data_IF_727530470503
#
_entry.id   IF_727530470503
#
_cell.length_a   1.000
_cell.length_b   1.000
_cell.length_c   1.000
_cell.angle_alpha   90.00
_cell.angle_beta   90.00
_cell.angle_gamma   90.00
#
_symmetry.space_group_name_H-M   'P 1'
#
loop_
_entity.id
_entity.type
_entity.pdbx_description
1 polymer ?
#
# COMPACT_ATOMS: atom_id res chain seq x y z
N UNK A 1 -8.29 14.06 2.10
CA UNK A 1 -8.30 12.77 1.41
C UNK A 1 -8.98 13.04 -0.31
N UNK A 2 -8.90 11.48 -0.69
CA UNK A 2 -9.55 11.87 -2.13
C UNK A 2 -10.46 10.76 -2.22
N UNK A 3 -11.20 11.70 -2.92
CA UNK A 3 -12.29 11.07 -3.77
C UNK A 3 -12.29 10.74 -5.36
N UNK A 4 -12.46 9.03 -5.85
CA UNK A 4 -12.26 8.52 -6.85
C UNK A 4 -13.65 8.66 -7.72
N UNK A 5 -13.77 9.09 -8.49
CA UNK A 5 -15.44 8.81 -9.53
C UNK A 5 -14.97 8.34 -10.61
N UNK A 6 -15.67 7.01 -11.34
CA UNK A 6 -15.54 6.02 -12.20
C UNK A 6 -16.78 5.90 -12.93
N UNK A 7 -16.62 6.51 -14.09
CA UNK A 7 -17.82 6.03 -15.31
C UNK A 7 -17.36 5.38 -16.01
N UNK A 8 -17.60 4.16 -16.15
CA UNK A 8 -17.67 3.15 -17.02
C UNK A 8 -15.51 2.52 -17.18
N UNK A 9 -15.40 3.04 -17.88
CA UNK A 9 -13.77 2.63 -17.86
C UNK A 9 -13.21 3.77 -17.61
N UNK A 10 -13.56 5.12 -17.68
CA UNK A 10 -12.53 5.99 -17.18
C UNK A 10 -12.57 6.19 -15.86
N UNK A 11 -11.79 7.11 -15.13
CA UNK A 11 -11.36 7.76 -13.52
C UNK A 11 -11.23 9.10 -13.67
N UNK A 12 -11.37 9.58 -12.56
CA UNK A 12 -11.21 10.83 -12.47
C UNK A 12 -10.60 10.77 -10.72
N UNK A 13 -9.94 12.23 -10.15
CA UNK A 13 -9.83 11.98 -9.28
C UNK A 13 -10.12 13.39 -8.15
N UNK A 14 -10.33 13.76 -7.59
CA UNK A 14 -10.54 14.77 -6.45
C UNK A 14 -10.14 14.96 -4.96
N UNK A 15 -9.64 16.73 -4.70
CA UNK A 15 -9.59 16.36 -3.35
C UNK A 15 -10.55 17.16 -2.90
N UNK A 16 -10.58 16.23 -1.71
CA UNK A 16 -11.84 16.35 -0.50
C UNK A 16 -11.63 17.69 0.08
N UNK A 17 -12.20 18.36 0.73
CA UNK A 17 -11.77 19.96 1.83
C UNK A 17 -11.56 18.80 3.42
N UNK A 18 -11.02 19.70 3.80
CA UNK A 18 -10.64 18.97 5.29
C UNK A 18 -11.50 19.32 6.16
N UNK A 19 -12.67 18.39 6.02
CA UNK A 19 -14.00 18.28 6.98
C UNK A 19 -13.63 16.98 8.33
N UNK A 20 -14.16 16.79 9.38
CA UNK A 20 -14.46 16.04 10.13
C UNK A 20 -15.01 14.29 9.78
N UNK A 21 -15.26 14.36 8.30
CA UNK A 21 -15.64 13.20 7.30
C UNK A 21 -15.71 13.07 6.19
N UNK A 22 -14.36 13.45 5.27
CA UNK A 22 -14.05 14.17 4.05
C UNK A 22 -14.97 13.04 3.20
N UNK A 23 -14.91 11.51 3.50
CA UNK A 23 -15.04 10.56 2.83
C UNK A 23 -17.07 10.56 2.77
N UNK A 24 -17.90 11.50 3.37
CA UNK A 24 -19.31 11.52 3.34
C UNK A 24 -19.60 12.88 2.45
N UNK A 25 -18.58 13.34 1.54
CA UNK A 25 -18.79 13.63 0.78
C UNK A 25 -18.38 13.59 -0.72
N UNK A 26 -17.81 12.84 -0.81
CA UNK A 26 -17.51 11.54 -1.50
C UNK A 26 -19.01 11.10 -2.01
N UNK A 27 -19.50 11.36 -2.75
CA UNK A 27 -21.31 11.44 -3.43
C UNK A 27 -21.24 11.11 -4.89
N UNK A 28 -22.44 10.77 -5.80
CA UNK A 28 -22.35 11.12 -6.75
C UNK A 28 -22.18 12.24 -7.23
N UNK A 29 -23.62 13.01 -6.48
CA UNK A 29 -23.70 14.24 -6.61
C UNK A 29 -22.41 15.34 -6.63
N UNK A 30 -21.26 15.13 -5.60
CA UNK A 30 -20.00 16.04 -5.63
C UNK A 30 -19.41 15.37 -7.45
N UNK A 31 -19.40 14.36 -7.75
CA UNK A 31 -18.45 13.89 -8.67
C UNK A 31 -18.83 14.80 -10.23
N UNK A 32 -20.47 15.06 -9.81
CA UNK A 32 -21.06 15.42 -11.49
C UNK A 32 -21.13 16.60 -11.16
N UNK A 33 -20.36 17.85 -10.09
CA UNK A 33 -20.54 18.92 -9.91
C UNK A 33 -18.94 19.38 -10.07
N UNK A 34 -18.25 18.46 -9.39
CA UNK A 34 -16.85 19.04 -10.08
C UNK A 34 -16.18 18.30 -11.57
N UNK A 35 -16.59 17.40 -11.76
CA UNK A 35 -16.30 16.85 -13.06
C UNK A 35 -16.89 18.30 -13.94
N UNK A 36 -16.04 19.41 -14.37
CA UNK A 36 -16.71 20.28 -15.29
C UNK A 36 -15.77 19.82 -16.73
N UNK A 37 -15.08 18.81 -16.96
CA UNK A 37 -15.04 18.63 -18.50
C UNK A 37 -15.21 17.40 -19.24
N UNK A 38 -16.37 16.99 -19.14
CA UNK A 38 -17.11 16.75 -20.68
C UNK A 38 -17.09 14.91 -20.36
N UNK A 39 -15.80 14.15 -19.65
CA UNK A 39 -15.68 12.89 -19.10
C UNK A 39 -16.76 12.21 -19.10
N UNK A 40 -17.34 12.56 -18.34
CA UNK A 40 -19.21 12.07 -18.08
C UNK A 40 -20.33 12.10 -18.76
N UNK A 41 -20.20 13.29 -19.43
CA UNK A 41 -21.25 14.27 -20.30
C UNK A 41 -21.60 13.78 -21.33
N UNK A 42 -20.25 13.52 -22.17
CA UNK A 42 -20.31 12.54 -23.72
C UNK A 42 -20.65 10.97 -23.49
N UNK A 43 -20.66 10.42 -22.42
CA UNK A 43 -21.00 8.84 -22.03
C UNK A 43 -21.86 8.78 -21.06
N UNK A 44 -23.00 9.63 -21.24
CA UNK A 44 -23.87 9.86 -20.11
C UNK A 44 -24.90 8.80 -20.76
N UNK A 45 -25.25 9.47 -22.19
CA UNK A 45 -26.07 9.12 -22.91
C UNK A 45 -26.37 7.54 -23.55
N UNK A 46 -24.69 7.14 -23.71
CA UNK A 46 -24.63 5.23 -24.54
C UNK A 46 -23.97 5.10 -23.56
N UNK A 47 -23.32 4.88 -22.90
CA UNK A 47 -22.00 4.11 -22.06
C UNK A 47 -22.07 3.95 -20.32
N UNK A 48 -22.47 5.24 -19.78
CA UNK A 48 -22.82 5.11 -18.44
C UNK A 48 -24.18 5.41 -18.23
N UNK A 49 -24.99 4.15 -17.86
CA UNK A 49 -26.37 4.19 -17.78
C UNK A 49 -26.04 4.08 -16.03
N UNK A 50 -27.38 4.76 -15.84
CA UNK A 50 -26.90 5.66 -14.17
C UNK A 50 -26.67 4.94 -13.52
N UNK A 51 -26.74 3.23 -13.43
CA UNK A 51 -26.48 2.05 -12.78
C UNK A 51 -24.66 1.95 -12.73
N UNK A 52 -24.30 2.25 -13.42
CA UNK A 52 -22.58 1.51 -13.47
C UNK A 52 -21.43 2.94 -13.04
N UNK A 53 -22.13 3.68 -12.66
CA UNK A 53 -21.44 4.75 -11.27
C UNK A 53 -20.98 4.70 -10.30
N UNK A 54 -19.67 4.58 -10.12
CA UNK A 54 -19.50 3.85 -8.55
C UNK A 54 -17.87 5.18 -8.33
N UNK A 55 -18.11 5.19 -6.39
CA UNK A 55 -17.47 6.20 -6.31
C UNK A 55 -16.66 5.58 -5.21
N UNK A 56 -15.18 5.66 -5.05
CA UNK A 56 -14.48 5.00 -4.04
C UNK A 56 -13.25 6.27 -3.16
N UNK A 57 -13.87 6.39 -1.82
CA UNK A 57 -13.22 7.61 -1.11
C UNK A 57 -12.07 6.55 -0.80
N UNK A 58 -10.82 7.32 -1.22
CA UNK A 58 -9.48 6.60 -1.23
C UNK A 58 -8.66 7.50 -0.33
N UNK A 59 -8.27 7.17 0.85
CA UNK A 59 -7.05 7.75 2.43
C UNK A 59 -5.89 7.22 1.56
N UNK A 60 -5.41 8.08 0.93
CA UNK A 60 -3.60 8.13 0.22
C UNK A 60 -3.21 7.25 1.92
N UNK A 61 -3.20 7.45 3.00
CA UNK A 61 -3.06 6.98 4.06
C UNK A 61 -4.09 6.24 4.79
N UNK A 62 -4.30 5.08 4.20
CA UNK A 62 -5.17 4.11 4.64
C UNK A 62 -4.37 3.49 5.82
N UNK A 63 -4.83 2.81 6.75
CA UNK A 63 -4.38 2.05 7.95
C UNK A 63 -3.60 0.98 7.17
N UNK A 64 -4.27 0.46 6.12
CA UNK A 64 -3.96 -0.59 5.54
C UNK A 64 -2.48 -0.42 5.21
N UNK A 65 -2.16 0.52 4.17
CA UNK A 65 -1.12 0.77 3.50
C UNK A 65 -0.13 1.01 4.88
N UNK A 66 -0.65 1.59 5.84
CA UNK A 66 0.19 2.61 6.74
C UNK A 66 0.63 0.66 7.75
N UNK A 67 0.43 0.08 7.78
CA UNK A 67 0.40 -1.33 8.64
C UNK A 67 1.37 -2.02 7.90
N UNK A 68 0.79 -2.29 6.58
CA UNK A 68 1.69 -2.94 5.65
C UNK A 68 3.35 -2.43 5.63
N UNK A 69 3.34 -1.58 5.54
CA UNK A 69 5.11 -0.92 5.35
C UNK A 69 5.16 -1.10 6.98
N UNK A 70 4.77 -0.67 8.38
CA UNK A 70 5.17 -0.99 10.01
C UNK A 70 5.33 -1.98 10.08
N UNK A 71 5.06 -3.05 9.46
CA UNK A 71 5.14 -4.49 9.54
C UNK A 71 6.40 -5.03 9.26
N UNK A 72 6.89 -4.49 7.95
CA UNK A 72 8.18 -4.53 6.92
C UNK A 72 8.99 -3.80 7.89
N UNK A 73 8.65 -2.43 8.15
CA UNK A 73 10.06 -2.08 8.80
C UNK A 73 10.87 -2.98 10.17
N UNK A 74 9.78 -3.15 11.62
CA UNK A 74 9.41 -4.54 12.69
C UNK A 74 10.25 -5.63 12.00
N UNK A 75 9.55 -6.43 10.91
CA UNK A 75 10.65 -7.41 10.39
C UNK A 75 11.93 -6.96 10.22
N UNK A 76 12.33 -5.99 9.50
CA UNK A 76 13.77 -5.97 8.80
C UNK A 76 14.60 -5.37 9.74
N UNK A 77 14.32 -4.89 11.01
CA UNK A 77 14.75 -4.22 11.91
C UNK A 77 15.31 -5.41 12.91
N UNK A 78 13.72 -6.20 13.23
CA UNK A 78 14.15 -7.46 13.80
C UNK A 78 15.27 -8.29 13.49
N UNK A 79 15.36 -9.05 12.06
CA UNK A 79 15.99 -9.67 11.47
C UNK A 79 17.75 -8.82 11.90
N UNK A 80 17.99 -7.53 11.79
CA UNK A 80 18.98 -6.81 11.79
C UNK A 80 19.28 -7.07 13.00
N UNK A 81 18.95 -6.75 14.24
CA UNK A 81 18.98 -6.93 15.71
C UNK A 81 19.57 -8.33 15.78
N UNK A 82 19.01 -9.55 15.55
CA UNK A 82 18.85 -10.46 15.36
C UNK A 82 20.42 -11.28 14.89
N UNK A 83 20.55 -10.51 13.40
CA UNK A 83 21.72 -10.64 12.86
C UNK A 83 23.57 -10.08 13.81
N UNK A 84 23.35 -8.79 14.10
CA UNK A 84 23.94 -8.14 15.16
C UNK A 84 24.27 -9.07 16.60
N UNK A 85 23.29 -9.39 17.27
CA UNK A 85 22.92 -10.14 18.08
C UNK A 85 23.94 -11.40 18.19
N UNK A 86 23.63 -12.19 17.02
CA UNK A 86 24.07 -13.49 16.73
C UNK A 86 25.51 -13.17 16.51
N UNK A 87 26.19 -12.41 15.57
CA UNK A 87 27.50 -11.99 15.21
C UNK A 87 28.16 -11.69 16.49
N UNK A 88 27.62 -10.60 17.89
CA UNK A 88 27.85 -10.72 19.37
C UNK A 88 28.25 -12.46 19.83
N UNK A 89 27.24 -12.63 19.71
CA UNK A 89 27.17 -13.63 21.02
C UNK A 89 28.08 -15.15 20.21
N UNK A 90 28.08 -15.15 18.68
CA UNK A 90 29.34 -15.88 18.24
C UNK A 90 30.39 -15.61 18.52
N UNK A 91 31.66 -14.42 19.09
CA UNK A 91 32.30 -13.94 19.22
C UNK A 91 32.57 -14.36 20.76
N UNK A 92 31.53 -14.42 21.34
CA UNK A 92 31.47 -15.29 23.19
C UNK A 92 31.87 -16.97 23.28
N UNK A 93 31.62 -17.48 21.66
CA UNK A 93 31.78 -19.06 21.84
C UNK A 93 33.17 -19.10 21.55
N UNK A 94 33.93 -19.96 21.52
CA UNK A 94 35.53 -20.29 21.18
C UNK A 94 34.62 -21.42 19.60
N UNK A 95 35.75 -21.07 18.80
CA UNK A 95 35.07 -21.34 17.31
C UNK A 95 34.93 -22.80 16.95
N UNK A 96 33.47 -23.04 17.32
CA UNK A 96 33.33 -24.74 16.76
C UNK A 96 33.74 -24.49 14.71
N UNK A 97 34.79 -25.15 14.25
CA UNK A 97 34.84 -25.42 13.07
C UNK A 97 34.22 -25.94 12.31
N UNK A 98 33.30 -25.71 11.54
CA UNK A 98 31.95 -26.16 10.39
C UNK A 98 32.64 -27.34 10.52
N UNK A 99 31.39 -28.49 10.63
CA UNK A 99 32.57 -30.01 10.57
C UNK A 99 32.38 -30.55 8.93
N UNK A 100 31.91 -29.82 7.77
CA UNK A 100 32.42 -29.83 6.80
C UNK A 100 33.73 -29.49 6.00
N UNK A 101 34.57 -28.37 6.64
CA UNK A 101 35.94 -28.58 6.43
C UNK A 101 36.48 -29.77 6.69
N UNK A 102 36.26 -30.20 7.92
CA UNK A 102 37.20 -31.53 8.43
C UNK A 102 36.95 -32.79 7.56
N UNK A 103 35.85 -33.19 7.03
CA UNK A 103 36.12 -33.92 5.87
C UNK A 103 36.51 -33.72 4.72
N UNK A 104 36.85 -32.46 4.42
CA UNK A 104 37.68 -32.59 2.94
C UNK A 104 38.70 -32.94 3.04
N UNK A 105 39.70 -32.38 4.59
CA UNK A 105 41.09 -32.49 5.04
C UNK A 105 41.67 -33.55 5.64
N UNK A 106 40.53 -35.15 5.86
CA UNK A 106 40.77 -36.15 6.18
C UNK A 106 40.75 -36.98 4.75
N UNK A 107 40.51 -36.30 3.36
CA UNK A 107 40.47 -37.51 2.47
C UNK A 107 41.77 -36.51 1.27
N UNK A 108 42.58 -36.19 1.44
CA UNK A 108 43.67 -35.49 1.21
C UNK A 108 44.96 -36.36 1.91
#
# INVERSE_FOLDING_TARGET
MFCKCFCGANSTIFELPILDKPCSNCTKQFCLDNVQDGLCDSIADETCPSNDFRTACFARDSYKDEMIVRTFLIAVVGLLIYAGFKQFHDHWKPQEQPRRERYVQASQ
#
